data_IF_936656872155
#
_entry.id   IF_936656872155
#
_cell.length_a   1.000
_cell.length_b   1.000
_cell.length_c   1.000
_cell.angle_alpha   90.00
_cell.angle_beta   90.00
_cell.angle_gamma   90.00
#
_symmetry.space_group_name_H-M   'P 1'
#
loop_
_entity.id
_entity.type
_entity.pdbx_description
1 polymer ?
#
# COMPACT_ATOMS: atom_id res chain seq x y z
N UNK A 1 -12.18 21.99 -18.81
CA UNK A 1 -10.78 20.98 -19.49
C UNK A 1 -10.87 19.40 -19.12
N UNK A 2 -11.54 18.71 -19.61
CA UNK A 2 -11.87 18.01 -19.47
C UNK A 2 -10.62 16.27 -20.41
N UNK A 3 -9.77 15.53 -19.13
CA UNK A 3 -9.05 15.35 -19.29
C UNK A 3 -9.49 13.85 -19.75
N UNK A 4 -9.67 13.64 -20.70
CA UNK A 4 -10.12 12.09 -22.32
C UNK A 4 -8.88 10.91 -21.29
N UNK A 5 -9.43 10.11 -20.28
CA UNK A 5 -8.57 9.05 -19.92
C UNK A 5 -9.22 7.99 -21.05
N UNK A 6 -8.25 7.73 -22.02
CA UNK A 6 -8.74 6.67 -23.18
C UNK A 6 -8.50 5.62 -22.09
N UNK A 7 -9.74 4.48 -22.53
CA UNK A 7 -10.00 2.76 -21.69
C UNK A 7 -8.48 2.02 -22.06
N UNK A 8 -7.76 2.59 -23.20
CA UNK A 8 -6.80 1.44 -23.64
C UNK A 8 -5.40 1.66 -23.02
N UNK A 9 -5.09 2.74 -21.63
CA UNK A 9 -4.10 2.98 -21.14
C UNK A 9 -3.76 1.98 -19.90
N UNK A 10 -4.81 1.18 -19.31
CA UNK A 10 -4.29 0.32 -18.31
C UNK A 10 -4.60 -0.91 -18.76
N UNK A 11 -3.64 -1.70 -19.04
CA UNK A 11 -3.55 -2.87 -19.96
C UNK A 11 -3.69 -3.60 -18.57
N UNK A 12 -4.37 -4.61 -17.69
CA UNK A 12 -4.71 -5.34 -16.41
C UNK A 12 -4.55 -6.69 -17.20
N UNK A 13 -3.60 -7.50 -17.39
CA UNK A 13 -3.24 -8.66 -17.53
C UNK A 13 -3.37 -9.68 -16.15
N UNK A 14 -3.64 -10.76 -16.68
CA UNK A 14 -3.76 -11.74 -15.49
C UNK A 14 -3.26 -11.72 -14.22
N UNK A 15 -3.95 -11.36 -12.98
CA UNK A 15 -3.74 -11.30 -11.35
C UNK A 15 -3.65 -12.66 -10.62
N UNK A 16 -3.10 -13.79 -10.99
CA UNK A 16 -3.35 -14.61 -9.82
C UNK A 16 -3.08 -14.49 -8.28
N UNK A 17 -4.23 -14.54 -7.40
CA UNK A 17 -3.89 -14.41 -6.31
C UNK A 17 -2.98 -15.31 -5.57
N UNK A 18 -1.82 -14.53 -5.55
CA UNK A 18 -0.38 -15.45 -4.93
C UNK A 18 -0.31 -15.54 -3.39
N UNK A 19 -0.59 -15.47 -2.67
CA UNK A 19 -0.59 -15.12 -1.45
C UNK A 19 -1.68 -14.47 -0.39
N UNK A 20 -2.38 -15.53 0.06
CA UNK A 20 -3.86 -14.97 1.25
C UNK A 20 -3.30 -14.70 2.45
N UNK A 21 -4.49 -13.69 2.89
CA UNK A 21 -3.81 -12.85 4.29
C UNK A 21 -4.08 -12.88 5.02
N UNK A 22 -4.60 -14.83 5.39
CA UNK A 22 -5.99 -15.05 6.06
C UNK A 22 -5.84 -14.67 7.47
N UNK A 23 -4.69 -14.95 8.05
CA UNK A 23 -3.90 -13.94 9.48
C UNK A 23 -3.52 -12.61 9.12
N UNK A 24 -4.12 -11.86 9.61
CA UNK A 24 -3.45 -10.23 9.12
C UNK A 24 -1.99 -9.81 9.22
N UNK A 25 -1.41 -9.09 8.17
CA UNK A 25 -0.49 -8.73 8.27
C UNK A 25 0.48 -9.65 7.44
N UNK A 26 0.35 -11.52 7.27
CA UNK A 26 0.91 -11.89 6.99
C UNK A 26 1.18 -12.15 5.33
N UNK A 27 0.08 -11.34 4.57
CA UNK A 27 -0.31 -11.20 3.03
C UNK A 27 1.21 -10.52 2.25
N UNK A 28 0.75 -9.27 3.50
CA UNK A 28 1.54 -7.89 3.23
C UNK A 28 3.33 -8.32 3.40
N UNK A 29 3.21 -8.61 4.63
CA UNK A 29 4.62 -8.95 5.27
C UNK A 29 5.65 -10.01 3.36
N UNK A 30 5.21 -10.18 2.94
CA UNK A 30 5.88 -11.22 1.76
C UNK A 30 5.84 -10.63 0.83
N UNK A 31 5.36 -9.16 0.59
CA UNK A 31 5.35 -8.43 -0.27
C UNK A 31 6.34 -8.31 -1.22
N UNK A 32 7.37 -7.38 0.05
CA UNK A 32 8.45 -6.61 -0.32
C UNK A 32 9.72 -8.05 -0.53
N UNK A 33 9.20 -9.04 -0.35
CA UNK A 33 10.40 -9.89 -0.82
C UNK A 33 9.88 -10.39 -2.34
N UNK A 34 9.05 -10.27 -2.32
CA UNK A 34 8.23 -10.40 -3.92
C UNK A 34 9.08 -9.78 -4.91
N UNK A 35 8.45 -8.37 -4.61
CA UNK A 35 9.35 -7.49 -4.92
C UNK A 35 10.46 -7.23 -5.29
N UNK A 36 11.58 -7.69 -4.18
CA UNK A 36 12.83 -7.82 -4.52
C UNK A 36 13.01 -8.77 -5.58
N UNK A 37 12.53 -10.18 -5.43
CA UNK A 37 12.74 -11.01 -6.06
C UNK A 37 12.62 -10.65 -7.35
N UNK A 38 11.59 -10.06 -7.85
CA UNK A 38 11.33 -9.73 -9.42
C UNK A 38 12.20 -8.67 -10.01
N UNK A 39 12.73 -7.89 -9.35
CA UNK A 39 13.78 -6.81 -9.45
C UNK A 39 15.16 -7.81 -9.83
N UNK A 40 15.41 -8.55 -8.93
CA UNK A 40 16.69 -9.20 -8.84
C UNK A 40 16.55 -10.18 -10.35
N UNK A 41 15.75 -10.79 -10.41
CA UNK A 41 15.26 -11.70 -11.62
C UNK A 41 15.51 -10.66 -13.19
N UNK A 42 15.19 -9.43 -12.65
CA UNK A 42 15.27 -8.76 -14.17
C UNK A 42 14.04 -8.10 -14.84
N UNK A 43 12.40 -8.80 -14.15
CA UNK A 43 11.47 -8.93 -14.49
C UNK A 43 10.78 -7.61 -15.05
N UNK A 44 9.92 -7.35 -15.93
CA UNK A 44 10.21 -5.97 -17.22
C UNK A 44 9.64 -5.17 -15.67
N UNK A 45 9.77 -3.59 -16.01
CA UNK A 45 9.47 -2.57 -15.08
C UNK A 45 7.83 -2.78 -14.71
N UNK A 46 7.21 -3.02 -15.65
CA UNK A 46 5.94 -3.09 -15.88
C UNK A 46 4.89 -4.11 -14.77
N UNK A 47 5.96 -4.76 -14.09
CA UNK A 47 5.29 -6.07 -13.25
C UNK A 47 5.61 -5.42 -12.49
N UNK A 48 4.25 -5.53 -11.38
CA UNK A 48 4.11 -4.72 -10.44
C UNK A 48 3.65 -5.88 -8.56
N UNK A 49 3.86 -5.74 -8.02
CA UNK A 49 3.48 -6.53 -6.62
C UNK A 49 2.07 -5.51 -5.88
N UNK A 50 1.10 -5.82 -6.52
CA UNK A 50 0.15 -5.04 -5.40
C UNK A 50 -0.50 -5.76 -4.27
N UNK A 51 -0.60 -5.04 -2.94
CA UNK A 51 -0.91 -5.37 -1.48
C UNK A 51 -2.50 -4.85 -1.69
N UNK A 52 -3.23 -5.55 -0.81
CA UNK A 52 -4.88 -4.83 -0.25
C UNK A 52 -4.63 -5.39 0.77
N UNK A 53 -4.90 -4.37 1.58
CA UNK A 53 -4.83 -4.60 3.39
C UNK A 53 -5.18 -3.75 4.02
N UNK A 54 -6.08 -4.22 5.38
CA UNK A 54 -6.87 -3.52 6.44
C UNK A 54 -5.81 -3.07 7.62
N UNK A 55 -6.13 -1.85 8.04
CA UNK A 55 -5.52 -0.82 9.19
C UNK A 55 -5.13 -1.84 10.35
N UNK A 56 -6.37 -2.73 10.52
CA UNK A 56 -5.88 -3.73 11.98
C UNK A 56 -4.84 -4.20 11.65
N UNK A 57 -4.22 -4.92 10.20
CA UNK A 57 -2.71 -5.19 10.34
C UNK A 57 -1.66 -4.43 10.66
N UNK A 58 -1.89 -3.71 10.65
CA UNK A 58 -0.90 -2.78 11.24
C UNK A 58 -0.34 -2.72 12.40
N UNK A 59 -1.50 -3.69 13.43
CA UNK A 59 -0.64 -3.97 14.72
C UNK A 59 -0.20 -4.83 14.73
N UNK A 60 0.13 -5.54 13.32
CA UNK A 60 0.55 -6.82 13.62
C UNK A 60 2.96 -6.08 14.04
N UNK A 61 3.23 -7.46 14.21
CA UNK A 61 5.02 -6.62 14.23
C UNK A 61 5.55 -7.01 12.19
N UNK A 62 4.93 -8.35 12.08
CA UNK A 62 5.47 -8.63 10.78
C UNK A 62 5.24 -7.21 9.71
N UNK A 63 3.63 -6.90 9.57
CA UNK A 63 3.26 -5.41 9.35
C UNK A 63 4.87 -4.28 9.22
N UNK A 64 5.11 -4.62 10.59
CA UNK A 64 6.35 -3.22 10.71
C UNK A 64 7.35 -3.63 10.22
N UNK A 65 7.82 -4.72 10.36
CA UNK A 65 9.06 -5.43 9.83
C UNK A 65 8.90 -5.27 8.54
N UNK A 66 7.60 -5.53 7.32
CA UNK A 66 7.56 -4.90 6.08
C UNK A 66 8.26 -3.42 6.06
N UNK A 67 8.02 -2.49 6.71
CA UNK A 67 8.27 -1.14 6.54
C UNK A 67 9.87 -1.01 6.88
N UNK A 68 10.11 -1.89 7.33
CA UNK A 68 11.88 -1.62 7.10
C UNK A 68 12.55 -2.28 5.92
N UNK A 69 12.13 -3.59 6.02
CA UNK A 69 12.58 -4.54 4.71
C UNK A 69 12.42 -3.95 3.23
N UNK A 70 11.15 -3.26 3.07
CA UNK A 70 11.18 -2.66 1.92
C UNK A 70 11.61 -1.54 1.49
N UNK A 71 11.60 -0.58 2.33
CA UNK A 71 12.93 0.57 2.25
C UNK A 71 14.24 0.00 1.91
N UNK A 72 15.05 -0.77 3.10
CA UNK A 72 16.43 -1.52 2.76
C UNK A 72 16.39 -2.30 1.48
N UNK A 73 15.42 -2.77 0.91
CA UNK A 73 15.74 -3.50 -0.39
C UNK A 73 15.11 -3.15 -1.46
N UNK A 74 14.94 -1.01 -1.32
CA UNK A 74 14.36 0.01 -2.71
C UNK A 74 13.19 -0.50 -3.17
N UNK A 75 12.00 -1.27 -3.20
CA UNK A 75 11.40 -1.70 -3.62
C UNK A 75 10.38 -0.98 -4.53
N UNK A 76 10.38 0.04 -4.21
CA UNK A 76 9.78 1.06 -5.13
C UNK A 76 9.41 1.48 -6.24
N UNK A 77 9.54 0.71 -7.57
CA UNK A 77 9.44 0.31 -8.42
C UNK A 77 8.11 -0.71 -8.65
N UNK A 78 7.91 -1.05 -7.68
CA UNK A 78 7.06 -2.86 -7.71
C UNK A 78 6.55 -2.54 -7.04
N UNK A 79 6.60 -2.62 -5.34
CA UNK A 79 5.59 -2.34 -4.76
C UNK A 79 4.60 -1.60 -4.61
N UNK A 80 3.26 -1.97 -4.47
CA UNK A 80 1.94 -1.01 -3.98
C UNK A 80 1.62 -1.34 -3.12
N UNK A 81 1.32 -0.85 -2.26
CA UNK A 81 0.16 -0.91 -1.28
C UNK A 81 -0.98 -0.36 -0.71
N UNK A 82 -2.79 -0.85 -0.69
CA UNK A 82 -3.47 -0.12 -0.27
C UNK A 82 -4.05 -0.54 0.73
N UNK A 83 -4.12 0.63 1.34
CA UNK A 83 -4.64 0.01 2.62
C UNK A 83 -5.57 1.29 3.17
N UNK A 84 -6.77 -0.14 3.52
CA UNK A 84 -8.22 1.04 3.80
C UNK A 84 -8.11 1.02 5.32
N UNK A 85 -7.73 2.16 5.67
CA UNK A 85 -7.55 3.33 7.03
C UNK A 85 -9.33 3.49 7.63
N UNK A 86 -10.16 2.52 7.39
CA UNK A 86 -11.71 3.11 7.66
C UNK A 86 -12.26 2.93 8.81
N UNK A 87 -11.44 3.01 9.52
CA UNK A 87 -11.84 2.68 10.78
C UNK A 87 -12.21 1.51 11.92
N UNK A 88 -12.83 0.84 10.81
CA UNK A 88 -13.31 -0.40 11.31
C UNK A 88 -12.88 -1.69 10.99
N UNK A 89 -13.17 -2.61 12.13
CA UNK A 89 -12.90 -3.81 12.43
C UNK A 89 -14.13 -4.57 12.48
N UNK A 90 -14.41 -6.20 13.18
CA UNK A 90 -14.98 -7.17 13.21
C UNK A 90 -15.93 -6.68 14.54
N UNK A 91 -14.86 -6.77 15.50
CA UNK A 91 -15.60 -6.35 16.88
C UNK A 91 -15.33 -4.74 17.60
N UNK A 92 -14.64 -4.09 17.14
CA UNK A 92 -14.11 -2.76 17.32
C UNK A 92 -13.72 -1.91 16.36
N UNK A 93 -13.84 -1.11 16.61
CA UNK A 93 -12.84 0.46 15.70
C UNK A 93 -11.40 -0.11 15.94
N UNK A 94 -10.05 0.56 15.12
CA UNK A 94 -8.85 0.39 15.18
C UNK A 94 -8.94 1.73 16.41
N UNK A 95 -9.22 2.95 16.19
CA UNK A 95 -8.96 4.10 17.24
C UNK A 95 -9.83 4.06 17.79
N UNK A 96 -10.07 4.21 19.19
CA UNK A 96 -11.10 4.71 20.41
C UNK A 96 -11.34 3.23 20.67
N UNK A 97 -11.27 2.30 19.92
CA UNK A 97 -11.13 0.35 20.22
C UNK A 97 -10.17 -0.09 20.84
N UNK A 98 -9.10 -0.38 19.87
CA UNK A 98 -8.48 -1.24 20.18
C UNK A 98 -7.34 -0.18 20.76
N UNK A 99 -7.22 0.84 19.94
CA UNK A 99 -6.10 1.48 20.47
C UNK A 99 -6.82 2.85 21.54
N UNK A 100 -6.50 2.70 22.25
CA UNK A 100 -7.16 3.88 23.23
C UNK A 100 -6.88 5.30 22.73
N UNK A 101 -8.16 5.81 22.29
CA UNK A 101 -8.36 7.71 21.76
C UNK A 101 -7.09 8.41 22.92
N UNK A 102 -6.84 8.44 23.95
CA UNK A 102 -6.06 8.78 24.59
C UNK A 102 -4.19 8.94 23.69
N UNK A 103 -3.99 8.22 23.44
CA UNK A 103 -2.63 7.57 22.57
C UNK A 103 -2.76 8.73 21.16
N UNK A 104 -2.68 10.13 21.23
CA UNK A 104 -2.39 10.79 19.84
C UNK A 104 -1.65 10.84 19.15
N UNK A 105 -0.69 9.97 19.34
CA UNK A 105 0.59 9.71 18.82
C UNK A 105 0.61 8.35 17.76
N UNK A 106 -0.92 7.57 17.88
CA UNK A 106 -1.07 7.07 17.45
C UNK A 106 -1.68 7.39 15.41
N UNK A 107 -0.65 7.35 14.53
CA UNK A 107 -1.30 8.03 13.34
C UNK A 107 -0.61 6.82 12.11
N UNK A 108 -1.78 6.37 11.20
CA UNK A 108 -0.40 5.20 10.47
C UNK A 108 -0.12 5.91 9.37
N UNK A 109 -0.72 7.10 8.59
CA UNK A 109 -0.16 8.04 7.74
C UNK A 109 1.54 8.30 8.51
N UNK A 110 1.68 9.13 9.15
CA UNK A 110 3.04 9.53 10.14
C UNK A 110 4.29 8.40 9.95
N UNK A 111 3.42 7.25 11.12
CA UNK A 111 4.27 5.67 10.77
C UNK A 111 4.57 5.43 9.64
N UNK A 112 3.72 5.19 8.15
CA UNK A 112 4.65 4.95 7.20
C UNK A 112 5.83 6.15 6.55
N UNK A 113 5.28 7.47 6.56
CA UNK A 113 6.02 8.41 6.17
C UNK A 113 7.54 8.40 7.75
N UNK A 114 7.58 8.32 8.70
CA UNK A 114 8.87 8.07 9.86
C UNK A 114 9.53 6.80 9.27
N UNK A 115 9.16 5.56 8.42
CA UNK A 115 9.93 4.76 7.81
C UNK A 115 10.62 5.39 6.59
N UNK A 116 10.31 6.65 5.89
CA UNK A 116 10.74 6.75 4.55
C UNK A 116 9.84 6.88 3.61
N UNK A 117 9.09 5.79 3.80
CA UNK A 117 7.77 5.62 2.41
C UNK A 117 6.97 7.07 1.62
N UNK A 118 6.68 7.20 0.54
CA UNK A 118 5.77 7.87 -0.31
C UNK A 118 4.36 7.63 0.05
N UNK A 119 3.90 8.23 0.74
CA UNK A 119 2.40 7.70 1.15
C UNK A 119 1.60 8.85 0.78
N UNK A 120 0.50 8.15 0.08
CA UNK A 120 -0.85 9.07 -0.90
C UNK A 120 -1.85 8.82 -0.01
N UNK A 121 -2.16 9.83 0.48
CA UNK A 121 -3.53 9.87 1.95
C UNK A 121 -4.89 10.11 1.30
N UNK A 122 -5.69 9.34 0.91
CA UNK A 122 -6.94 10.16 -0.02
C UNK A 122 -8.15 10.12 1.49
N UNK A 123 -8.48 11.18 1.66
CA UNK A 123 -9.70 11.55 2.35
C UNK A 123 -11.32 11.25 1.78
N UNK A 124 -11.99 10.55 2.05
CA UNK A 124 -13.15 10.04 1.63
C UNK A 124 -13.20 9.35 0.42
N UNK A 125 -12.69 7.97 0.73
CA UNK A 125 -12.61 6.92 -0.45
C UNK A 125 -13.86 6.52 -1.51
N UNK A 126 -14.93 7.60 -1.42
CA UNK A 126 -16.18 7.21 -2.13
C UNK A 126 -15.94 8.51 -3.18
N UNK A 127 -14.91 8.48 -4.22
CA UNK A 127 -14.65 9.03 -5.24
C UNK A 127 -14.31 8.47 -6.32
N UNK A 128 -14.91 8.44 -7.59
CA UNK A 128 -14.35 8.05 -9.05
C UNK A 128 -12.83 8.37 -9.30
N UNK A 129 -12.16 8.88 -8.57
CA UNK A 129 -10.87 9.19 -8.81
C UNK A 129 -10.02 8.37 -8.45
N UNK A 130 -9.45 7.10 -8.04
CA UNK A 130 -9.12 6.11 -7.87
C UNK A 130 -7.98 5.65 -8.60
N UNK A 131 -8.90 5.79 -10.44
CA UNK A 131 -7.65 5.54 -11.13
C UNK A 131 -6.47 6.56 -11.37
N UNK A 132 -6.43 7.61 -10.92
CA UNK A 132 -5.91 8.96 -11.00
C UNK A 132 -4.53 8.40 -9.94
N UNK A 133 -4.94 7.62 -8.54
CA UNK A 133 -3.73 7.79 -8.02
C UNK A 133 -3.23 6.22 -8.40
N UNK A 134 -3.61 5.33 -8.96
CA UNK A 134 -2.68 4.17 -9.65
C UNK A 134 -2.21 4.62 -10.59
N UNK A 135 -2.55 6.15 -11.29
CA UNK A 135 -1.80 6.65 -12.43
C UNK A 135 -0.78 7.39 -12.13
N UNK A 136 -0.85 8.33 -10.65
CA UNK A 136 0.07 8.52 -10.20
C UNK A 136 1.35 7.78 -9.86
N UNK A 137 1.00 6.67 -8.81
CA UNK A 137 1.85 5.71 -8.52
C UNK A 137 2.71 5.05 -9.75
N UNK A 138 1.95 4.85 -10.90
CA UNK A 138 2.67 4.31 -11.84
C UNK A 138 3.81 4.92 -13.11
N UNK A 139 3.31 6.56 -12.96
CA UNK A 139 3.89 7.29 -13.36
C UNK A 139 5.31 8.07 -12.54
N UNK A 140 5.01 7.73 -11.31
CA UNK A 140 5.93 8.46 -10.16
C UNK A 140 7.68 8.14 -10.42
N UNK A 141 8.14 8.75 -10.60
CA UNK A 141 9.78 9.26 -10.98
C UNK A 141 10.46 7.59 -11.32
N UNK A 142 11.34 7.28 -11.58
CA UNK A 142 12.10 5.87 -11.86
C UNK A 142 13.26 5.69 -11.03
N UNK A 143 13.94 7.19 -10.54
CA UNK A 143 15.07 7.39 -9.51
C UNK A 143 14.57 7.26 -8.43
N UNK A 144 12.98 7.67 -7.55
CA UNK A 144 12.50 7.53 -6.29
C UNK A 144 12.51 6.23 -6.65
N UNK A 145 12.75 5.17 -5.52
CA UNK A 145 13.48 4.09 -5.21
C UNK A 145 12.17 3.62 -3.75
N UNK A 146 12.28 5.00 -2.92
CA UNK A 146 10.95 4.89 -1.36
C UNK A 146 9.62 3.92 -1.96
N UNK A 147 9.70 2.71 -1.26
CA UNK A 147 8.18 1.82 -1.19
C UNK A 147 7.11 2.95 -1.15
N UNK A 148 5.80 2.82 -1.78
CA UNK A 148 4.82 3.79 -1.96
C UNK A 148 3.38 2.71 -1.29
N UNK A 149 2.58 3.81 -0.32
CA UNK A 149 0.97 3.20 0.35
C UNK A 149 0.15 4.29 -0.01
N UNK A 150 -1.04 3.61 -0.70
CA UNK A 150 -1.68 4.51 -1.05
C UNK A 150 -3.02 4.56 0.19
N UNK A 151 -3.04 5.20 1.50
CA UNK A 151 -3.92 4.83 2.53
C UNK A 151 -5.22 5.49 1.73
N UNK A 152 -6.56 4.71 2.16
CA UNK A 152 -7.88 5.50 1.89
C UNK A 152 -8.44 5.15 3.20
N UNK A 153 -8.84 6.69 3.36
CA UNK A 153 -10.47 6.65 4.55
C UNK A 153 -11.06 7.01 4.20
N UNK A 154 -12.82 7.06 4.80
CA UNK A 154 -13.81 6.80 4.96
C UNK A 154 -14.54 8.16 4.66
#
# INVERSE_FOLDING_TARGET
MEYGLSWDTLKVRTCPNDVNGGPSGIGIATAAGKAMFWDFIGAPSSLKVIALEGEFAMTEGHAQELKTAAVAQQVGKRLRIFLSNNNAGIDDSLIGGVVKSEFKGYDIAQQWISYGWNVLDIQNGKTSRHLRWLKLMEDWPEDDRRPMVLSVTR
#
